data_IF_493855644310
#
_entry.id   IF_493855644310
#
_cell.length_a   1.000
_cell.length_b   1.000
_cell.length_c   1.000
_cell.angle_alpha   90.00
_cell.angle_beta   90.00
_cell.angle_gamma   90.00
#
_symmetry.space_group_name_H-M   'P 1'
#
loop_
_entity.id
_entity.type
_entity.pdbx_description
1 polymer ?
#
# COMPACT_ATOMS: atom_id res chain seq x y z
N UNK A 1 -39.29 -26.19 -39.17
CA UNK A 1 -38.07 -26.59 -38.13
C UNK A 1 -36.97 -25.55 -38.04
N UNK A 2 -37.46 -24.40 -37.71
CA UNK A 2 -36.27 -23.36 -37.60
C UNK A 2 -36.91 -22.31 -36.21
N UNK A 3 -36.76 -22.41 -34.96
CA UNK A 3 -36.62 -22.03 -33.84
C UNK A 3 -35.87 -22.20 -32.62
N UNK A 4 -35.05 -22.94 -32.54
CA UNK A 4 -34.17 -23.74 -31.66
C UNK A 4 -32.83 -23.03 -31.79
N UNK A 5 -31.98 -22.59 -32.41
CA UNK A 5 -30.78 -21.67 -32.95
C UNK A 5 -30.92 -20.39 -32.76
N UNK A 6 -31.87 -19.44 -32.54
CA UNK A 6 -32.26 -18.37 -32.11
C UNK A 6 -32.20 -18.31 -30.30
N UNK A 7 -32.91 -18.67 -29.95
CA UNK A 7 -32.66 -18.72 -28.45
C UNK A 7 -31.37 -19.08 -27.27
N UNK A 8 -30.67 -20.45 -28.22
CA UNK A 8 -29.17 -20.39 -27.72
C UNK A 8 -28.53 -19.22 -27.96
N UNK A 9 -28.55 -18.30 -29.01
CA UNK A 9 -27.48 -17.33 -29.28
C UNK A 9 -28.05 -16.23 -28.35
N UNK A 10 -29.50 -16.04 -27.87
CA UNK A 10 -29.88 -15.13 -27.42
C UNK A 10 -29.77 -15.24 -25.35
N UNK A 11 -29.30 -16.77 -25.54
CA UNK A 11 -28.81 -17.55 -23.94
C UNK A 11 -26.99 -16.87 -23.56
N UNK A 12 -26.28 -16.85 -24.77
CA UNK A 12 -25.05 -16.55 -24.90
C UNK A 12 -24.90 -15.24 -24.44
N UNK A 13 -25.64 -14.26 -25.34
CA UNK A 13 -25.43 -12.79 -25.15
C UNK A 13 -25.67 -12.34 -23.79
N UNK A 14 -26.47 -13.07 -22.77
CA UNK A 14 -26.64 -12.40 -21.31
C UNK A 14 -25.34 -13.05 -20.21
N UNK A 15 -24.07 -13.43 -20.93
CA UNK A 15 -23.22 -13.96 -20.17
C UNK A 15 -22.17 -12.13 -20.58
N UNK A 16 -22.12 -11.53 -21.11
CA UNK A 16 -21.24 -10.15 -21.29
C UNK A 16 -21.93 -9.09 -20.59
N UNK A 17 -21.15 -9.11 -19.59
CA UNK A 17 -21.02 -7.78 -18.89
C UNK A 17 -22.20 -7.89 -17.35
N UNK A 18 -21.91 -8.28 -16.52
CA UNK A 18 -22.00 -7.50 -15.38
C UNK A 18 -21.51 -8.61 -14.32
N UNK A 19 -20.30 -7.75 -13.45
CA UNK A 19 -20.96 -6.61 -12.56
C UNK A 19 -19.84 -5.68 -12.89
N UNK A 20 -20.61 -4.75 -13.43
CA UNK A 20 -20.04 -3.30 -12.48
C UNK A 20 -20.84 -3.02 -11.33
N UNK A 21 -20.29 -4.08 -10.39
CA UNK A 21 -20.22 -3.37 -8.93
C UNK A 21 -19.47 -2.68 -9.00
N UNK A 22 -20.49 -1.26 -9.17
CA UNK A 22 -19.80 -0.18 -8.59
C UNK A 22 -19.56 -0.44 -7.33
N UNK A 23 -18.12 -0.82 -6.78
CA UNK A 23 -18.05 -0.42 -5.09
C UNK A 23 -18.35 0.56 -4.98
N UNK A 24 -19.27 1.15 -4.60
CA UNK A 24 -19.19 2.39 -4.39
C UNK A 24 -18.75 2.58 -2.33
N UNK A 25 -17.40 3.03 -2.65
CA UNK A 25 -16.87 3.33 -1.32
C UNK A 25 -17.19 4.38 -0.40
N UNK A 26 -18.58 4.44 -0.31
CA UNK A 26 -19.15 4.91 0.96
C UNK A 26 -18.14 5.71 1.78
N UNK A 27 -18.88 7.20 1.25
CA UNK A 27 -17.84 8.21 1.67
C UNK A 27 -17.74 8.21 3.37
N UNK A 28 -18.48 7.60 4.26
CA UNK A 28 -18.30 7.71 5.64
C UNK A 28 -16.89 6.70 5.95
N UNK A 29 -16.62 5.97 5.31
CA UNK A 29 -15.43 4.92 5.21
C UNK A 29 -14.49 5.62 5.38
N UNK A 30 -14.34 6.57 4.01
CA UNK A 30 -13.08 6.98 3.97
C UNK A 30 -12.51 7.97 5.04
N UNK A 31 -13.01 8.24 6.13
CA UNK A 31 -12.45 8.61 7.37
C UNK A 31 -12.40 7.87 8.34
N UNK A 32 -12.21 6.35 7.82
CA UNK A 32 -11.60 5.30 8.40
C UNK A 32 -10.54 4.70 8.38
N UNK A 33 -10.19 5.78 6.87
CA UNK A 33 -8.55 5.20 6.57
C UNK A 33 -7.25 5.48 7.47
N UNK A 34 -6.26 5.10 7.72
CA UNK A 34 -4.95 5.22 8.07
C UNK A 34 -5.05 6.91 7.03
N UNK A 35 -3.80 7.40 7.81
CA UNK A 35 -3.54 8.93 7.20
C UNK A 35 -2.16 9.03 7.52
N UNK A 36 -1.64 9.25 5.92
CA UNK A 36 -0.33 9.50 5.66
C UNK A 36 0.36 10.48 4.98
N UNK A 37 0.79 11.34 6.00
CA UNK A 37 1.19 12.73 5.60
C UNK A 37 2.70 13.15 4.96
N UNK A 38 3.40 11.82 5.44
CA UNK A 38 5.14 12.08 4.42
C UNK A 38 6.30 12.51 5.16
N UNK A 39 5.43 12.37 6.81
CA UNK A 39 6.32 13.31 8.10
C UNK A 39 7.51 12.13 8.51
N UNK A 40 8.95 13.05 9.37
CA UNK A 40 9.80 12.17 9.37
C UNK A 40 9.68 11.42 10.56
N UNK A 41 9.41 10.13 10.83
CA UNK A 41 8.81 9.06 11.82
C UNK A 41 7.58 8.00 11.34
N UNK A 42 6.83 8.94 10.27
CA UNK A 42 5.65 7.74 9.34
C UNK A 42 6.73 6.46 8.92
N UNK A 43 5.89 5.33 9.11
CA UNK A 43 6.55 4.64 7.97
C UNK A 43 5.72 3.53 6.90
N UNK A 44 6.21 4.15 5.69
CA UNK A 44 5.23 3.73 4.77
C UNK A 44 4.76 2.60 4.08
N UNK A 45 5.77 1.36 5.05
CA UNK A 45 5.53 -0.09 4.51
C UNK A 45 4.00 -0.08 5.82
N UNK A 46 4.18 0.15 7.36
CA UNK A 46 3.60 0.22 7.83
C UNK A 46 1.83 0.63 7.67
N UNK A 47 1.95 2.25 7.01
CA UNK A 47 0.88 2.50 6.39
C UNK A 47 0.51 1.61 5.55
N UNK A 48 0.90 1.01 4.14
CA UNK A 48 0.49 -0.02 3.34
C UNK A 48 -0.15 -1.18 4.04
N UNK A 49 0.34 -1.47 5.01
CA UNK A 49 -0.04 -2.91 5.95
C UNK A 49 -1.90 -2.57 6.55
N UNK A 50 -1.35 -1.44 7.04
CA UNK A 50 -2.66 -1.07 7.70
C UNK A 50 -3.96 -0.69 6.67
N UNK A 51 -3.68 -0.50 5.83
CA UNK A 51 -4.54 0.21 4.49
C UNK A 51 -4.92 -0.60 3.79
N UNK A 52 -4.19 -2.16 3.31
CA UNK A 52 -5.10 -3.21 2.74
C UNK A 52 -5.98 -4.04 3.91
N UNK A 53 -5.94 -3.77 5.17
CA UNK A 53 -6.59 -4.42 5.84
C UNK A 53 -8.18 -4.22 5.39
N UNK A 54 -8.88 -4.91 4.96
CA UNK A 54 -10.64 -5.46 4.46
C UNK A 54 -10.73 -4.77 3.32
N UNK A 55 -9.64 -4.56 2.10
CA UNK A 55 -10.19 -4.16 0.92
C UNK A 55 -9.46 -5.44 0.33
N UNK A 56 -9.97 -6.11 -0.42
CA UNK A 56 -9.84 -7.17 -1.09
C UNK A 56 -9.68 -7.05 -2.59
N UNK A 57 -9.81 -5.94 -3.41
CA UNK A 57 -9.92 -5.65 -5.32
C UNK A 57 -8.93 -4.74 -5.13
N UNK A 58 -7.51 -5.13 -5.85
CA UNK A 58 -6.99 -4.01 -6.14
C UNK A 58 -7.51 -2.75 -6.80
N UNK A 59 -8.59 -2.76 -7.79
CA UNK A 59 -8.95 -1.75 -8.52
C UNK A 59 -9.71 -0.72 -7.14
N UNK A 60 -10.52 -1.38 -6.19
CA UNK A 60 -10.58 -0.56 -5.19
C UNK A 60 -9.60 -0.49 -4.35
N UNK A 61 -8.82 -0.88 -4.54
CA UNK A 61 -7.46 0.07 -3.01
C UNK A 61 -6.74 1.14 -4.29
N UNK A 62 -7.04 0.65 -5.35
CA UNK A 62 -5.96 1.98 -6.21
C UNK A 62 -6.80 3.02 -6.01
N UNK A 63 -8.17 3.17 -6.26
CA UNK A 63 -8.79 4.19 -6.38
C UNK A 63 -9.22 4.93 -4.96
N UNK A 64 -9.27 3.77 -3.79
CA UNK A 64 -9.72 4.20 -2.45
C UNK A 64 -7.88 4.96 -1.73
N UNK A 65 -7.15 4.43 -2.11
CA UNK A 65 -5.11 4.84 -1.45
C UNK A 65 -5.37 6.06 -1.64
N UNK A 66 -5.69 7.39 -2.67
CA UNK A 66 -5.52 8.54 -2.91
C UNK A 66 -6.33 9.22 -1.36
N UNK A 67 -7.43 8.37 -1.06
CA UNK A 67 -7.74 9.04 0.01
C UNK A 67 -7.00 8.80 1.75
N UNK A 68 -6.49 7.66 1.94
CA UNK A 68 -5.70 7.37 2.97
C UNK A 68 -4.13 8.24 2.56
N UNK A 69 -3.71 9.31 1.86
CA UNK A 69 -2.60 10.02 1.68
C UNK A 69 -3.42 11.95 1.87
N UNK A 70 -2.32 12.23 2.43
CA UNK A 70 -2.89 13.67 2.97
C UNK A 70 -1.66 14.82 2.47
N UNK A 71 -2.34 15.94 2.35
CA UNK A 71 -1.19 17.07 2.24
C UNK A 71 -0.68 17.09 0.46
N UNK A 72 0.83 17.24 0.76
CA UNK A 72 1.82 17.05 -0.54
C UNK A 72 1.92 15.83 -0.92
N UNK A 73 1.82 15.07 -0.21
CA UNK A 73 1.66 13.31 -0.73
C UNK A 73 0.30 13.25 -1.27
N UNK A 74 -0.07 13.47 -1.31
CA UNK A 74 -1.68 13.40 -1.75
C UNK A 74 -1.47 13.61 -3.31
N UNK A 75 -1.20 15.09 -3.28
CA UNK A 75 -1.00 16.32 -4.79
C UNK A 75 0.55 15.30 -5.10
N UNK A 76 1.13 14.95 -4.60
CA UNK A 76 2.12 14.17 -5.28
C UNK A 76 1.63 13.21 -6.16
N UNK A 77 0.64 12.20 -5.55
CA UNK A 77 0.18 10.95 -6.34
C UNK A 77 -0.70 11.55 -7.15
N UNK A 78 -1.48 12.09 -7.39
CA UNK A 78 -2.13 13.30 -8.57
C UNK A 78 -1.63 13.86 -9.73
N UNK A 79 0.03 14.06 -9.69
CA UNK A 79 0.92 14.39 -10.47
C UNK A 79 1.30 13.21 -11.54
N UNK A 80 1.04 12.06 -10.95
CA UNK A 80 1.84 10.96 -11.36
C UNK A 80 0.87 9.33 -12.22
N UNK A 81 -0.61 10.38 -12.87
CA UNK A 81 -1.53 9.10 -13.22
C UNK A 81 -1.10 8.75 -14.07
N UNK A 82 0.22 8.34 -14.91
CA UNK A 82 0.49 7.67 -15.65
C UNK A 82 1.07 6.42 -15.47
N UNK A 83 1.88 6.50 -13.80
CA UNK A 83 2.37 5.87 -13.17
C UNK A 83 1.51 3.96 -12.24
N UNK A 84 0.33 4.36 -12.24
CA UNK A 84 -0.78 3.86 -11.66
C UNK A 84 -1.38 3.49 -12.33
N UNK A 85 -1.38 2.01 -13.09
CA UNK A 85 -2.18 1.08 -13.94
C UNK A 85 -2.18 -0.14 -13.04
N UNK A 86 -1.44 -0.29 -11.74
CA UNK A 86 -1.84 -1.50 -10.92
C UNK A 86 -1.65 -1.05 -9.77
N UNK A 87 -2.06 -2.13 -8.70
CA UNK A 87 -2.05 -1.61 -7.55
C UNK A 87 -0.51 -2.22 -7.16
N UNK A 88 -0.04 -2.69 -7.85
CA UNK A 88 1.62 -3.28 -7.74
C UNK A 88 2.29 -2.40 -7.67
N UNK A 89 2.38 -1.27 -9.50
CA UNK A 89 2.72 -0.32 -9.44
C UNK A 89 3.12 0.70 -8.86
N UNK A 90 1.42 0.91 -8.29
CA UNK A 90 1.42 2.29 -7.30
C UNK A 90 1.81 1.76 -6.05
N UNK A 91 2.26 0.99 -5.10
CA UNK A 91 2.55 0.51 -3.68
C UNK A 91 4.13 0.72 -3.95
N UNK A 92 4.57 0.17 -5.40
CA UNK A 92 6.17 0.08 -5.50
C UNK A 92 6.81 1.54 -5.91
N UNK A 93 6.14 2.53 -6.36
CA UNK A 93 6.24 4.15 -6.48
C UNK A 93 6.20 4.53 -5.26
N UNK A 94 5.06 4.32 -4.47
CA UNK A 94 4.91 4.79 -3.03
C UNK A 94 6.35 4.39 -2.07
N UNK A 95 6.34 3.20 -2.40
CA UNK A 95 7.74 2.93 -1.51
C UNK A 95 9.11 3.46 -2.44
N UNK A 96 9.48 3.36 -3.30
CA UNK A 96 10.75 4.30 -3.92
C UNK A 96 10.49 5.96 -3.50
N UNK A 97 9.63 6.46 -3.46
CA UNK A 97 9.46 7.99 -2.91
C UNK A 97 9.76 7.63 -1.37
N UNK A 98 9.20 7.37 -0.60
CA UNK A 98 8.76 7.70 0.89
C UNK A 98 10.17 6.59 1.92
N UNK A 99 10.54 5.70 1.02
CA UNK A 99 11.77 4.25 1.30
C UNK A 99 12.57 4.16 0.28
N UNK A 100 13.62 5.12 0.04
CA UNK A 100 14.63 4.66 -0.77
C UNK A 100 15.33 3.87 -0.54
N UNK A 101 16.08 2.92 -1.48
CA UNK A 101 17.14 2.06 -1.45
C UNK A 101 17.85 2.60 -0.25
N UNK A 102 18.22 3.84 -0.47
CA UNK A 102 19.18 4.53 0.31
C UNK A 102 19.09 4.50 1.67
N UNK A 103 17.71 5.06 2.64
CA UNK A 103 17.57 4.75 3.48
C UNK A 103 17.24 2.95 4.23
N UNK A 104 17.45 1.68 3.45
CA UNK A 104 17.33 0.32 4.01
C UNK A 104 19.08 0.39 3.35
N UNK A 105 19.96 1.02 3.38
CA UNK A 105 21.15 0.52 2.56
C UNK A 105 21.40 1.22 4.43
N UNK A 106 21.27 2.29 4.70
CA UNK A 106 21.91 3.26 6.01
C UNK A 106 21.22 2.03 7.22
N UNK A 107 20.23 2.06 7.50
CA UNK A 107 19.17 1.19 8.06
C UNK A 107 19.96 -0.60 8.01
N UNK A 108 20.64 -0.88 7.19
CA UNK A 108 21.59 -2.53 7.35
C UNK A 108 22.94 -2.02 7.67
N UNK A 109 23.48 -1.16 7.63
CA UNK A 109 24.66 -0.71 7.51
C UNK A 109 24.56 -0.33 9.16
N UNK A 110 23.39 0.25 10.14
CA UNK A 110 23.88 0.54 11.20
C UNK A 110 23.27 -0.45 12.31
N UNK A 111 22.50 -1.85 11.55
CA UNK A 111 22.41 -3.09 12.41
C UNK A 111 23.99 -3.97 11.87
N UNK A 112 24.37 -3.79 11.43
CA UNK A 112 25.82 -4.15 11.06
C UNK A 112 27.06 -3.40 12.07
N UNK A 113 26.63 -2.18 12.23
CA UNK A 113 27.75 -1.85 12.42
C UNK A 113 27.34 -1.43 14.60
N UNK A 114 26.12 -1.91 14.55
CA UNK A 114 25.46 -1.66 16.38
C UNK A 114 26.82 -2.51 17.09
N UNK A 115 26.92 -1.97 18.32
CA UNK A 115 27.95 -2.35 19.12
C UNK A 115 27.09 -1.97 20.61
N UNK A 116 26.86 -2.37 21.42
CA UNK A 116 27.06 -2.39 22.98
C UNK A 116 27.93 -0.77 23.65
N UNK A 117 27.21 0.18 24.30
CA UNK A 117 28.23 1.33 24.22
C UNK A 117 28.63 1.11 25.89
N UNK A 118 29.49 1.75 25.84
CA UNK A 118 30.10 2.11 27.46
C UNK A 118 28.55 2.60 28.21
N UNK A 119 28.72 1.46 29.45
CA UNK A 119 27.61 1.91 30.92
C UNK A 119 26.07 1.48 30.26
N UNK A 120 26.08 0.83 28.75
CA UNK A 120 24.50 -0.04 28.75
C UNK A 120 24.50 -1.04 28.91
N UNK A 121 23.46 -0.93 29.94
CA UNK A 121 22.82 -2.95 29.88
C UNK A 121 23.14 -3.83 28.57
N UNK A 122 22.91 -5.32 28.87
CA UNK A 122 22.72 -5.99 27.41
C UNK A 122 21.21 -6.02 27.36
N UNK A 123 20.48 -5.70 28.23
CA UNK A 123 18.93 -5.76 27.72
C UNK A 123 18.53 -4.14 27.18
N UNK A 124 19.26 -3.17 27.31
CA UNK A 124 18.82 -1.54 26.94
C UNK A 124 19.45 -2.34 25.43
N UNK A 125 20.81 -2.64 25.29
CA UNK A 125 21.71 -2.69 23.99
C UNK A 125 20.18 -3.93 23.43
N UNK A 126 19.75 -4.66 23.55
CA UNK A 126 19.17 -6.00 22.83
C UNK A 126 17.61 -5.12 22.70
N UNK A 127 17.48 -4.38 23.54
CA UNK A 127 15.99 -2.97 23.25
C UNK A 127 16.23 -2.48 21.70
N UNK A 128 17.72 -1.85 21.60
CA UNK A 128 18.03 -0.67 21.13
C UNK A 128 18.27 -1.56 19.86
N UNK A 129 18.80 -2.56 19.62
CA UNK A 129 19.03 -3.50 18.41
C UNK A 129 17.74 -4.42 17.37
N UNK A 130 16.38 -4.61 18.22
CA UNK A 130 15.05 -5.04 17.91
C UNK A 130 14.56 -3.63 17.60
N UNK A 131 14.81 -2.88 18.29
CA UNK A 131 14.05 -1.06 17.62
C UNK A 131 14.51 -1.08 16.00
N UNK A 132 15.88 -1.21 16.16
CA UNK A 132 16.88 -1.17 14.64
C UNK A 132 16.33 -2.30 13.38
N UNK A 133 16.08 -3.37 14.15
CA UNK A 133 15.88 -4.37 13.50
C UNK A 133 13.86 -4.18 12.50
N UNK A 134 12.85 -3.73 13.43
CA UNK A 134 11.97 -3.61 13.26
C UNK A 134 11.67 -2.64 12.10
N UNK A 135 12.66 -1.71 12.06
CA UNK A 135 12.74 -0.74 10.88
C UNK A 135 12.90 -1.11 9.53
N UNK A 136 13.50 -1.89 9.71
CA UNK A 136 14.27 -2.84 8.15
C UNK A 136 12.90 -3.71 7.58
N UNK A 137 11.95 -3.52 6.72
CA UNK A 137 10.94 -4.17 6.08
C UNK A 137 11.33 -5.42 5.48
N UNK A 138 12.54 -5.61 5.17
CA UNK A 138 13.69 -6.87 4.81
C UNK A 138 14.27 -7.32 5.71
N UNK A 139 13.71 -7.82 6.61
CA UNK A 139 14.67 -8.27 7.71
C UNK A 139 14.93 -10.16 7.44
#
# INVERSE_FOLDING_TARGET
>A
MENQDRTLKELAMLDVLEPTQSYELKSCLIHLFPKFHGLAGEDPHKHLKEFHVGIPEDYIKMKAFPFSLDGVVKDWLYLQPALFNTWGGMKRTFLEKFFPVSKTATIRKEIYGIRQHVGETLHEYWERFNRLCATCPHH
#
